data_IF_826056627970
#
_entry.id   IF_826056627970
#
_cell.length_a   1.000
_cell.length_b   1.000
_cell.length_c   1.000
_cell.angle_alpha   90.00
_cell.angle_beta   90.00
_cell.angle_gamma   90.00
#
_symmetry.space_group_name_H-M   'P 1'
#
loop_
_entity.id
_entity.type
_entity.pdbx_description
1 polymer ?
#
# COMPACT_ATOMS: atom_id res chain seq x y z
N UNK A 1 -35.48 -43.65 13.13
CA UNK A 1 -34.89 -43.64 11.61
C UNK A 1 -34.18 -41.93 11.92
N UNK A 2 -33.22 -41.71 12.22
CA UNK A 2 -32.17 -40.57 12.35
C UNK A 2 -31.79 -39.87 10.73
N UNK A 3 -31.89 -38.73 10.72
CA UNK A 3 -31.48 -38.57 9.23
C UNK A 3 -30.82 -37.00 9.46
N UNK A 4 -29.33 -37.46 9.93
CA UNK A 4 -28.25 -36.42 10.35
C UNK A 4 -27.77 -36.03 8.66
N UNK A 5 -28.33 -34.57 9.26
CA UNK A 5 -28.08 -33.59 7.82
C UNK A 5 -26.53 -33.13 8.22
N UNK A 6 -25.51 -33.60 7.60
CA UNK A 6 -24.00 -32.92 7.46
C UNK A 6 -24.27 -31.62 6.66
N UNK A 7 -23.35 -30.38 7.30
CA UNK A 7 -23.06 -29.08 6.15
C UNK A 7 -22.18 -29.14 5.22
N UNK A 8 -22.92 -29.04 3.90
CA UNK A 8 -22.13 -29.10 3.05
C UNK A 8 -20.66 -28.30 3.09
N UNK A 9 -19.74 -28.49 3.04
CA UNK A 9 -18.10 -27.22 2.55
C UNK A 9 -18.75 -27.06 1.44
N UNK A 10 -18.58 -25.76 1.02
CA UNK A 10 -18.48 -25.06 0.06
C UNK A 10 -17.47 -25.31 -0.81
N UNK A 11 -17.26 -25.98 -1.78
CA UNK A 11 -15.89 -26.40 -2.33
C UNK A 11 -15.40 -24.77 -3.02
N UNK A 12 -14.05 -24.58 -3.07
CA UNK A 12 -13.68 -23.40 -3.41
C UNK A 12 -13.77 -23.38 -5.17
N UNK A 13 -14.92 -22.10 -5.63
CA UNK A 13 -14.70 -21.67 -6.86
C UNK A 13 -13.30 -21.86 -7.65
N UNK A 14 -13.42 -22.74 -8.44
CA UNK A 14 -12.23 -23.04 -9.19
C UNK A 14 -11.37 -21.71 -9.86
N UNK A 15 -10.06 -21.82 -9.07
CA UNK A 15 -9.60 -20.41 -9.14
C UNK A 15 -8.76 -20.21 -10.64
N UNK A 16 -8.93 -19.32 -11.62
CA UNK A 16 -8.85 -18.88 -12.45
C UNK A 16 -7.21 -19.08 -12.20
N UNK A 17 -5.86 -19.19 -13.51
CA UNK A 17 -4.84 -18.93 -13.39
C UNK A 17 -4.53 -17.42 -12.53
N UNK A 18 -3.22 -17.02 -11.76
CA UNK A 18 -3.42 -16.11 -11.27
C UNK A 18 -2.51 -14.78 -12.24
N UNK A 19 -2.61 -13.58 -12.18
CA UNK A 19 -1.74 -12.45 -12.78
C UNK A 19 -0.57 -12.14 -12.30
N UNK A 20 -0.76 -12.32 -10.93
CA UNK A 20 0.80 -12.50 -10.25
C UNK A 20 1.09 -13.37 -9.60
N UNK A 21 1.86 -14.44 -9.22
CA UNK A 21 2.15 -15.41 -8.79
C UNK A 21 3.70 -15.29 -8.13
N UNK A 22 3.56 -15.93 -6.61
CA UNK A 22 5.25 -14.79 -6.01
C UNK A 22 5.05 -16.25 -4.87
N UNK A 23 6.33 -17.08 -5.02
CA UNK A 23 6.52 -18.20 -4.25
C UNK A 23 8.27 -18.52 -3.52
N UNK A 24 8.38 -17.85 -2.00
CA UNK A 24 9.05 -17.92 -1.62
C UNK A 24 10.38 -16.66 -1.61
N UNK A 25 9.67 -15.77 -2.07
CA UNK A 25 10.72 -14.59 -2.83
C UNK A 25 11.57 -14.32 -1.65
N UNK A 26 13.08 -14.10 -1.60
CA UNK A 26 13.51 -13.30 -1.16
C UNK A 26 14.61 -12.34 -1.76
N UNK A 27 14.94 -11.37 -1.35
CA UNK A 27 16.19 -10.32 -2.00
C UNK A 27 17.01 -9.85 -0.96
N UNK A 28 18.31 -10.58 -0.78
CA UNK A 28 19.63 -10.32 0.04
C UNK A 28 20.08 -9.04 -0.74
N UNK A 29 20.46 -8.08 0.15
CA UNK A 29 21.77 -6.72 -0.35
C UNK A 29 22.89 -6.91 0.12
N UNK A 30 23.81 -6.80 -0.59
CA UNK A 30 25.13 -6.86 0.57
C UNK A 30 25.97 -5.33 0.77
N UNK A 31 25.80 -4.94 1.77
CA UNK A 31 25.62 -3.57 1.56
C UNK A 31 27.51 -3.67 2.48
N UNK A 32 28.47 -2.72 2.26
CA UNK A 32 29.78 -1.95 2.57
C UNK A 32 29.85 -0.89 3.19
N UNK A 33 30.51 -1.08 4.41
CA UNK A 33 30.41 0.03 5.31
C UNK A 33 31.41 0.42 5.05
N UNK A 34 30.69 1.87 4.43
CA UNK A 34 32.56 2.79 4.23
C UNK A 34 33.19 3.44 5.21
N UNK A 35 34.04 2.67 5.69
CA UNK A 35 34.87 3.76 6.76
C UNK A 35 35.30 5.23 6.64
N UNK A 36 34.46 5.55 8.06
CA UNK A 36 34.68 7.59 7.82
C UNK A 36 35.99 7.72 8.04
N UNK A 37 36.66 8.21 6.87
CA UNK A 37 38.18 9.19 6.98
C UNK A 37 39.02 8.66 5.71
N UNK A 38 39.74 9.67 5.28
CA UNK A 38 40.49 9.68 4.09
C UNK A 38 42.05 8.11 4.04
N UNK A 39 42.39 8.24 6.13
CA UNK A 39 43.57 7.02 5.93
C UNK A 39 42.87 5.46 6.16
N UNK A 40 41.08 5.63 6.70
CA UNK A 40 40.49 4.24 6.62
C UNK A 40 40.33 4.39 5.39
N UNK A 41 39.98 5.40 4.04
CA UNK A 41 39.70 4.23 2.96
C UNK A 41 40.97 3.40 2.04
N UNK A 42 42.26 3.53 2.42
CA UNK A 42 42.89 3.02 1.82
C UNK A 42 43.08 1.87 2.24
N UNK A 43 43.01 1.44 3.87
CA UNK A 43 42.99 0.37 4.32
C UNK A 43 41.81 -0.58 4.14
N UNK A 44 40.61 -0.22 3.96
CA UNK A 44 39.29 -0.43 3.72
C UNK A 44 39.36 -1.10 2.18
N UNK A 45 40.37 -1.30 1.40
CA UNK A 45 40.98 -1.61 0.12
C UNK A 45 40.89 -3.11 0.41
N UNK A 46 41.43 -3.70 1.44
CA UNK A 46 41.96 -4.66 1.53
C UNK A 46 40.82 -5.68 2.38
N UNK A 47 40.16 -4.71 3.52
CA UNK A 47 39.25 -5.68 4.76
C UNK A 47 37.86 -4.72 4.67
N UNK A 48 37.26 -4.63 3.32
CA UNK A 48 35.70 -4.56 3.62
C UNK A 48 34.55 -5.56 4.29
N UNK A 49 34.04 -5.01 5.24
CA UNK A 49 32.96 -5.78 6.03
C UNK A 49 32.09 -5.32 5.12
N UNK A 50 31.31 -6.49 4.97
CA UNK A 50 30.24 -6.25 4.14
C UNK A 50 28.77 -6.98 5.05
N UNK A 51 27.91 -5.98 5.17
CA UNK A 51 26.55 -6.98 5.86
C UNK A 51 25.65 -7.25 4.79
N UNK A 52 24.77 -8.26 5.44
CA UNK A 52 23.83 -8.81 4.24
C UNK A 52 22.79 -7.91 4.99
N UNK A 53 21.97 -7.43 3.99
CA UNK A 53 20.89 -6.92 4.62
C UNK A 53 19.46 -7.63 3.49
N UNK A 54 18.72 -8.33 4.52
CA UNK A 54 17.11 -8.99 4.11
C UNK A 54 16.43 -8.14 3.65
N UNK A 55 16.00 -7.85 2.41
CA UNK A 55 15.32 -6.64 2.25
C UNK A 55 13.74 -7.50 1.93
N UNK A 56 13.74 -8.65 1.55
CA UNK A 56 12.78 -9.92 1.09
C UNK A 56 12.63 -10.90 2.15
N UNK A 57 12.14 -11.43 2.99
CA UNK A 57 12.60 -13.05 3.43
C UNK A 57 11.17 -14.12 3.32
N UNK A 58 11.28 -14.42 2.18
CA UNK A 58 10.59 -15.56 1.36
C UNK A 58 9.38 -15.21 1.71
N UNK A 59 8.91 -14.23 0.49
CA UNK A 59 6.98 -13.58 0.10
C UNK A 59 6.73 -14.84 -0.61
N UNK A 60 5.61 -14.98 -0.24
CA UNK A 60 4.01 -15.71 -0.89
C UNK A 60 3.44 -14.85 -1.29
N UNK A 61 2.63 -14.78 -2.48
CA UNK A 61 1.89 -13.51 -2.61
C UNK A 61 1.37 -13.95 -4.10
N UNK A 62 -0.31 -14.16 -4.08
CA UNK A 62 -0.89 -14.40 -5.33
C UNK A 62 -2.32 -13.68 -5.78
N UNK A 63 -2.31 -12.74 -6.63
CA UNK A 63 -2.82 -11.59 -7.55
C UNK A 63 -3.63 -12.14 -8.55
N UNK A 64 -4.97 -11.96 -8.26
CA UNK A 64 -5.89 -12.33 -9.64
C UNK A 64 -6.28 -11.33 -10.29
N UNK A 65 -6.55 -11.49 -11.51
CA UNK A 65 -6.79 -10.70 -12.47
C UNK A 65 -8.03 -9.39 -12.25
N UNK A 66 -7.18 -8.39 -12.37
CA UNK A 66 -8.59 -7.23 -11.76
C UNK A 66 -8.32 -6.75 -10.35
N UNK A 67 -7.93 -7.12 -9.65
CA UNK A 67 -7.72 -6.95 -8.42
C UNK A 67 -6.89 -5.61 -8.26
N UNK A 68 -7.14 -4.93 -7.17
CA UNK A 68 -6.32 -4.03 -6.99
C UNK A 68 -5.64 -4.27 -5.41
N UNK A 69 -4.72 -4.02 -5.14
CA UNK A 69 -4.09 -4.83 -4.17
C UNK A 69 -3.13 -3.32 -3.30
N UNK A 70 -3.43 -3.26 -2.40
CA UNK A 70 -2.92 -2.24 -1.51
C UNK A 70 -1.53 -2.79 -0.97
N UNK A 71 -0.30 -2.64 -0.79
CA UNK A 71 0.86 -3.38 -0.11
C UNK A 71 0.76 -2.20 1.33
N UNK A 72 0.87 -2.65 2.07
CA UNK A 72 1.45 -1.05 3.14
C UNK A 72 2.29 -1.86 4.14
N UNK A 73 3.01 -1.22 4.57
CA UNK A 73 4.09 -1.24 5.56
C UNK A 73 5.27 0.33 6.12
N UNK A 74 6.13 0.51 7.00
CA UNK A 74 6.82 1.66 7.05
C UNK A 74 8.02 1.26 5.80
N UNK A 75 8.62 2.81 5.95
CA UNK A 75 9.76 2.42 5.10
C UNK A 75 10.77 1.54 5.50
N UNK A 76 11.38 1.18 4.74
CA UNK A 76 12.39 0.04 4.44
C UNK A 76 11.33 -1.53 4.58
N UNK A 77 10.49 -1.32 4.90
CA UNK A 77 10.11 -2.91 4.69
C UNK A 77 9.88 -3.70 3.67
N UNK A 78 10.43 -3.22 2.58
CA UNK A 78 10.77 -4.18 1.19
C UNK A 78 10.15 -3.93 0.47
N UNK A 79 9.12 -3.26 0.46
CA UNK A 79 8.10 -2.67 -0.46
C UNK A 79 8.30 -2.20 -2.29
N UNK A 80 9.31 -1.34 -1.93
CA UNK A 80 9.71 -1.14 -3.38
C UNK A 80 10.78 -2.28 -3.85
N UNK A 81 11.34 -2.75 -3.02
CA UNK A 81 12.11 -4.05 -3.75
C UNK A 81 10.91 -5.22 -4.57
N UNK A 82 10.13 -5.44 -3.56
CA UNK A 82 9.07 -6.35 -4.03
C UNK A 82 8.53 -5.52 -5.53
N UNK A 83 8.32 -4.60 -5.94
CA UNK A 83 7.80 -4.37 -6.67
C UNK A 83 9.02 -4.13 -7.94
N UNK A 84 10.13 -3.67 -7.82
CA UNK A 84 11.31 -3.90 -8.90
C UNK A 84 11.60 -5.41 -9.17
N UNK A 85 10.90 -6.53 -8.22
CA UNK A 85 11.29 -8.11 -9.06
C UNK A 85 10.07 -7.98 -9.42
N UNK A 86 9.11 -7.90 -9.16
CA UNK A 86 8.00 -8.28 -10.30
C UNK A 86 7.80 -7.45 -11.47
N UNK A 87 8.62 -6.43 -11.63
CA UNK A 87 8.74 -5.33 -12.75
C UNK A 87 9.87 -5.83 -13.80
N UNK A 88 10.78 -6.73 -12.78
CA UNK A 88 12.46 -7.59 -14.21
C UNK A 88 13.04 -6.15 -13.59
N UNK A 89 12.88 -5.19 -12.78
CA UNK A 89 14.65 -4.27 -12.73
C UNK A 89 15.39 -4.51 -11.86
N UNK A 90 15.22 -5.86 -11.10
CA UNK A 90 16.17 -6.80 -10.13
C UNK A 90 15.72 -7.80 -9.73
N UNK A 91 16.99 -9.12 -9.76
CA UNK A 91 16.82 -10.42 -9.32
C UNK A 91 16.51 -11.04 -7.98
N UNK A 92 15.68 -11.97 -8.20
CA UNK A 92 15.65 -11.92 -6.48
C UNK A 92 16.86 -13.26 -6.22
N UNK A 93 17.53 -13.51 -4.94
CA UNK A 93 18.44 -14.03 -4.31
C UNK A 93 17.97 -15.56 -4.35
N UNK A 94 16.35 -15.83 -4.06
CA UNK A 94 16.20 -17.13 -3.43
C UNK A 94 14.35 -17.09 -4.33
N UNK A 95 13.78 -17.85 -4.26
CA UNK A 95 12.20 -18.01 -5.00
C UNK A 95 12.00 -17.89 -6.16
N UNK A 96 10.84 -17.58 -6.83
CA UNK A 96 10.34 -17.54 -8.06
C UNK A 96 9.15 -16.58 -7.99
N UNK A 97 8.83 -15.92 -9.00
CA UNK A 97 7.28 -15.36 -9.65
C UNK A 97 7.38 -15.19 -10.84
N UNK A 98 5.52 -15.32 -11.01
CA UNK A 98 5.26 -14.80 -12.69
C UNK A 98 4.42 -13.78 -12.54
N UNK A 99 4.88 -12.34 -13.39
CA UNK A 99 3.71 -11.86 -13.61
C UNK A 99 3.05 -12.09 -14.99
N UNK A 100 1.79 -11.85 -15.46
CA UNK A 100 1.23 -12.60 -16.50
C UNK A 100 1.55 -13.23 -17.28
N UNK A 101 2.21 -14.46 -16.61
CA UNK A 101 2.48 -15.71 -17.00
C UNK A 101 3.75 -15.87 -17.56
N UNK A 102 4.98 -14.81 -17.30
CA UNK A 102 6.08 -14.53 -17.86
C UNK A 102 7.48 -14.39 -16.37
N UNK A 103 8.21 -15.05 -16.75
CA UNK A 103 9.24 -14.44 -15.47
C UNK A 103 10.00 -12.85 -15.28
N UNK A 104 9.50 -12.68 -14.42
CA UNK A 104 9.78 -10.93 -14.95
C UNK A 104 11.39 -10.38 -15.19
N UNK A 105 12.57 -11.10 -14.70
CA UNK A 105 14.18 -10.72 -14.74
C UNK A 105 14.21 -11.18 -15.87
N UNK A 106 13.15 -12.49 -17.20
CA UNK A 106 14.19 -12.50 -18.25
C UNK A 106 13.63 -11.32 -19.52
N UNK A 107 13.27 -10.48 -18.76
CA UNK A 107 13.08 -8.81 -19.54
C UNK A 107 12.06 -9.14 -21.12
N UNK A 108 11.42 -10.29 -20.96
CA UNK A 108 10.73 -10.27 -22.95
C UNK A 108 10.34 -8.92 -23.34
N UNK A 109 10.22 -8.61 -24.45
CA UNK A 109 10.07 -7.67 -25.19
C UNK A 109 7.81 -7.65 -24.99
N UNK A 110 7.80 -8.98 -25.20
CA UNK A 110 6.10 -9.12 -24.74
C UNK A 110 5.95 -8.74 -23.23
N UNK A 111 6.17 -9.57 -22.39
CA UNK A 111 5.94 -8.87 -21.15
C UNK A 111 6.58 -7.44 -20.56
N UNK A 112 7.22 -6.84 -21.36
CA UNK A 112 7.53 -5.55 -21.03
C UNK A 112 6.64 -4.09 -21.61
N UNK A 113 5.77 -4.64 -22.56
CA UNK A 113 4.64 -4.18 -22.58
C UNK A 113 3.44 -4.02 -22.33
N UNK A 114 3.12 -5.02 -21.25
CA UNK A 114 2.06 -5.52 -20.74
C UNK A 114 1.89 -5.22 -19.30
N UNK A 115 2.49 -4.27 -18.75
CA UNK A 115 2.75 -3.89 -17.40
C UNK A 115 3.48 -2.26 -17.41
N UNK A 116 3.43 -1.74 -16.46
CA UNK A 116 3.69 -0.47 -16.31
C UNK A 116 4.19 -0.06 -14.75
N UNK A 117 5.04 0.98 -14.32
CA UNK A 117 5.31 0.70 -12.76
C UNK A 117 5.64 2.25 -13.03
N UNK A 118 5.41 2.97 -12.09
CA UNK A 118 5.57 3.93 -11.44
C UNK A 118 6.14 4.73 -10.31
N UNK A 119 7.06 4.97 -10.28
CA UNK A 119 8.19 5.39 -8.91
C UNK A 119 7.77 6.88 -8.61
N UNK A 120 6.82 7.23 -7.11
CA UNK A 120 6.62 8.53 -6.89
C UNK A 120 7.48 9.17 -6.75
N UNK A 121 9.27 8.91 -6.86
CA UNK A 121 10.22 9.98 -6.43
C UNK A 121 11.28 9.43 -7.66
N UNK A 122 10.62 8.90 -8.67
CA UNK A 122 11.32 8.57 -10.06
C UNK A 122 10.32 9.58 -11.19
N UNK A 123 10.98 10.49 -11.74
CA UNK A 123 10.39 10.53 -13.30
C UNK A 123 11.15 9.88 -14.31
N UNK A 124 10.17 9.34 -14.99
CA UNK A 124 9.65 8.72 -16.50
C UNK A 124 9.86 9.88 -17.65
N UNK A 125 8.90 11.12 -17.39
CA UNK A 125 9.17 12.72 -18.15
C UNK A 125 10.72 12.56 -18.14
N UNK A 126 10.79 13.22 -19.16
CA UNK A 126 11.76 14.02 -19.55
C UNK A 126 11.80 15.50 -18.79
N UNK A 127 12.75 15.81 -17.70
CA UNK A 127 12.80 16.91 -17.12
C UNK A 127 12.51 18.44 -17.66
N UNK A 128 13.32 18.04 -18.73
CA UNK A 128 13.52 19.48 -19.49
C UNK A 128 12.64 20.47 -20.72
N UNK A 129 11.62 19.10 -21.30
CA UNK A 129 11.13 19.09 -22.00
C UNK A 129 9.31 18.90 -21.35
N UNK A 130 8.35 19.53 -22.84
CA UNK A 130 6.79 19.20 -21.92
C UNK A 130 6.74 17.53 -22.28
N UNK A 131 5.54 17.21 -21.17
CA UNK A 131 5.40 15.88 -21.32
C UNK A 131 4.71 15.26 -22.51
N UNK A 132 4.12 16.35 -23.77
CA UNK A 132 3.98 15.36 -25.02
C UNK A 132 5.13 15.06 -25.69
N UNK A 133 6.34 15.81 -25.52
CA UNK A 133 7.42 14.90 -25.60
C UNK A 133 7.76 13.58 -25.59
N UNK A 134 7.55 12.97 -24.09
CA UNK A 134 7.60 12.29 -23.65
C UNK A 134 6.77 11.59 -23.87
N UNK A 135 5.30 11.37 -24.28
CA UNK A 135 4.72 10.88 -24.83
C UNK A 135 4.59 10.73 -26.10
N UNK A 136 5.27 11.06 -26.83
CA UNK A 136 5.49 10.58 -28.34
C UNK A 136 6.77 9.69 -28.24
N UNK A 137 7.70 9.95 -27.58
CA UNK A 137 8.96 8.61 -27.16
C UNK A 137 7.70 7.26 -26.85
N UNK A 138 7.22 7.38 -25.76
CA UNK A 138 6.43 6.23 -25.21
C UNK A 138 5.48 5.48 -26.55
N UNK A 139 5.02 6.23 -27.18
CA UNK A 139 4.42 5.70 -28.35
C UNK A 139 5.86 5.11 -29.14
N UNK A 140 6.16 5.71 -29.38
CA UNK A 140 7.72 4.85 -30.58
C UNK A 140 8.19 3.63 -30.15
N UNK A 141 8.24 3.64 -28.08
CA UNK A 141 8.97 2.39 -27.52
C UNK A 141 8.39 1.65 -27.65
N UNK A 142 6.77 1.57 -27.63
CA UNK A 142 5.67 0.30 -26.82
C UNK A 142 5.19 0.24 -28.46
N UNK A 143 5.57 1.41 -29.46
CA UNK A 143 5.05 0.50 -31.10
C UNK A 143 3.45 0.69 -30.90
N UNK A 144 3.22 1.93 -30.33
CA UNK A 144 1.51 1.99 -30.27
C UNK A 144 1.04 2.73 -31.91
N UNK A 145 0.11 2.35 -32.20
CA UNK A 145 -0.45 2.64 -33.53
C UNK A 145 -0.68 4.14 -33.45
N UNK A 146 -0.87 5.47 -34.59
CA UNK A 146 -0.70 6.72 -33.97
C UNK A 146 -2.16 6.74 -33.31
N UNK A 147 -3.73 6.21 -34.67
CA UNK A 147 -4.87 6.52 -33.92
C UNK A 147 -5.20 5.50 -32.34
N UNK A 148 -4.94 4.65 -31.91
CA UNK A 148 -4.85 4.42 -30.56
C UNK A 148 -3.95 5.28 -29.32
N UNK A 149 -2.92 5.69 -30.00
CA UNK A 149 -2.07 6.59 -29.22
C UNK A 149 -3.16 8.01 -29.01
N UNK A 150 -3.45 8.72 -30.19
CA UNK A 150 -4.26 9.80 -29.84
C UNK A 150 -5.42 9.86 -29.22
N UNK A 151 -6.10 8.75 -29.52
CA UNK A 151 -7.29 8.46 -28.61
C UNK A 151 -7.28 8.22 -26.88
N UNK A 152 -6.65 7.32 -26.95
CA UNK A 152 -6.39 6.60 -25.14
C UNK A 152 -5.73 8.13 -24.57
N UNK A 153 -4.23 8.92 -24.96
CA UNK A 153 -3.24 9.75 -25.00
C UNK A 153 -4.75 10.99 -24.38
N UNK A 154 -5.69 11.54 -25.31
CA UNK A 154 -6.75 12.34 -24.98
C UNK A 154 -7.78 11.80 -24.45
N UNK A 155 -8.21 10.45 -24.11
CA UNK A 155 -9.32 10.51 -22.75
C UNK A 155 -8.26 10.34 -21.26
N UNK A 156 -6.99 9.79 -21.23
CA UNK A 156 -6.02 9.86 -20.10
C UNK A 156 -6.34 11.57 -19.72
N UNK A 157 -5.57 12.33 -20.71
CA UNK A 157 -5.33 13.81 -20.68
C UNK A 157 -6.67 14.43 -19.88
N UNK A 158 -8.19 14.22 -20.44
CA UNK A 158 -9.56 14.53 -20.18
C UNK A 158 -9.72 14.46 -18.61
N UNK A 159 -9.38 12.91 -18.39
CA UNK A 159 -9.73 12.53 -17.12
C UNK A 159 -9.06 12.80 -15.97
N UNK A 160 -7.93 13.57 -16.20
CA UNK A 160 -7.17 13.76 -15.11
C UNK A 160 -6.92 15.83 -15.35
N UNK A 161 -7.53 16.31 -15.60
CA UNK A 161 -7.78 17.16 -16.55
C UNK A 161 -6.46 18.66 -16.65
N UNK A 162 -5.10 17.48 -17.14
CA UNK A 162 -3.97 18.00 -17.50
C UNK A 162 -3.95 18.50 -19.11
N UNK A 163 -4.55 19.13 -19.85
CA UNK A 163 -4.32 19.14 -21.47
C UNK A 163 -3.76 20.68 -21.42
N UNK A 164 -4.09 21.30 -20.84
CA UNK A 164 -3.35 22.85 -20.45
C UNK A 164 -1.71 22.57 -20.06
N UNK A 165 -1.22 21.43 -19.55
CA UNK A 165 -0.14 21.39 -19.37
C UNK A 165 0.73 20.58 -20.04
N UNK A 166 -0.07 19.82 -21.05
CA UNK A 166 1.07 19.09 -21.88
C UNK A 166 1.96 19.74 -22.54
N UNK A 167 1.97 20.98 -23.11
CA UNK A 167 3.40 22.19 -23.75
C UNK A 167 4.30 22.05 -22.76
N UNK A 168 3.66 22.49 -21.43
CA UNK A 168 4.95 23.11 -20.34
C UNK A 168 6.04 21.89 -20.11
N UNK A 169 7.27 22.41 -20.04
CA UNK A 169 8.91 21.71 -19.24
C UNK A 169 8.07 21.27 -18.28
N UNK A 170 8.22 19.90 -18.01
CA UNK A 170 7.81 19.15 -16.72
C UNK A 170 9.08 19.79 -14.93
N UNK A 171 9.85 20.38 -15.53
CA UNK A 171 10.27 20.76 -14.67
C UNK A 171 9.31 22.07 -13.81
N UNK A 172 8.51 22.85 -15.14
CA UNK A 172 7.78 24.10 -14.19
C UNK A 172 6.16 23.32 -13.71
N UNK A 173 5.99 22.11 -13.28
CA UNK A 173 4.85 21.61 -12.85
C UNK A 173 5.44 21.15 -11.53
N UNK A 174 3.97 21.51 -10.57
CA UNK A 174 3.76 20.99 -9.51
C UNK A 174 3.82 19.50 -9.36
N UNK A 175 3.84 18.97 -8.02
CA UNK A 175 4.64 17.60 -7.99
C UNK A 175 3.10 16.90 -8.50
N UNK A 176 1.66 17.10 -8.13
CA UNK A 176 0.82 16.99 -8.31
C UNK A 176 0.61 16.70 -10.21
N UNK A 177 0.30 17.63 -10.49
CA UNK A 177 0.30 17.92 -11.77
C UNK A 177 1.36 17.38 -12.88
N UNK A 178 2.57 16.99 -12.27
CA UNK A 178 3.40 15.93 -12.82
C UNK A 178 3.12 14.54 -12.75
N UNK A 179 2.63 13.69 -11.38
CA UNK A 179 2.52 12.65 -10.46
C UNK A 179 1.11 12.37 -11.93
N UNK A 180 0.15 13.44 -12.28
CA UNK A 180 -0.98 13.01 -13.08
C UNK A 180 -0.31 13.19 -14.97
N UNK A 181 0.91 13.58 -15.26
CA UNK A 181 1.24 13.70 -16.89
C UNK A 181 2.41 11.91 -16.65
N UNK A 182 2.76 11.33 -15.12
CA UNK A 182 3.54 10.51 -14.98
C UNK A 182 2.38 9.00 -15.15
N UNK A 183 1.00 9.02 -14.63
CA UNK A 183 0.18 8.52 -14.99
C UNK A 183 -0.19 8.18 -16.19
N UNK A 184 -0.77 9.72 -17.11
CA UNK A 184 -0.49 9.34 -18.60
C UNK A 184 0.22 8.56 -19.29
N UNK A 185 1.45 9.14 -19.00
CA UNK A 185 2.53 8.24 -19.65
C UNK A 185 2.65 6.60 -19.50
N UNK A 186 2.34 6.32 -18.13
CA UNK A 186 2.49 5.20 -17.85
C UNK A 186 1.31 3.64 -18.57
N UNK A 187 0.29 4.86 -18.76
CA UNK A 187 -1.11 3.99 -19.50
C UNK A 187 -1.52 4.08 -21.40
N UNK A 188 -0.38 5.18 -21.44
CA UNK A 188 -0.23 5.05 -23.11
C UNK A 188 -0.57 3.63 -23.63
N UNK A 189 -0.05 2.66 -23.16
CA UNK A 189 -0.02 1.48 -23.90
C UNK A 189 -0.44 0.63 -23.17
N UNK A 190 -1.96 1.25 -22.53
CA UNK A 190 -2.99 0.36 -21.96
C UNK A 190 -2.49 -1.22 -21.41
N UNK A 191 -1.32 -0.99 -19.87
CA UNK A 191 -0.77 -2.32 -19.32
C UNK A 191 -1.84 -3.19 -19.15
N UNK A 192 -1.88 -4.50 -18.81
CA UNK A 192 -3.20 -5.31 -17.77
C UNK A 192 -2.66 -5.00 -16.27
N UNK A 193 -0.96 -4.56 -16.41
CA UNK A 193 -0.65 -4.75 -14.57
C UNK A 193 0.12 -3.34 -14.59
N UNK A 194 -0.25 -3.01 -13.46
CA UNK A 194 -0.20 -1.48 -12.72
C UNK A 194 0.51 -1.59 -11.55
N UNK A 195 2.00 -1.17 -11.68
CA UNK A 195 2.59 -1.23 -10.45
C UNK A 195 2.75 0.77 -9.97
N UNK A 196 2.41 0.42 -8.87
CA UNK A 196 2.64 2.17 -8.41
C UNK A 196 2.94 1.92 -6.99
N UNK A 197 4.32 2.87 -6.93
CA UNK A 197 5.57 2.98 -5.61
C UNK A 197 5.13 4.11 -4.74
N UNK A 198 4.44 4.44 -4.47
CA UNK A 198 3.94 5.42 -3.25
C UNK A 198 3.33 6.42 -4.14
N UNK A 199 2.60 7.12 -4.82
CA UNK A 199 2.33 7.80 -6.04
C UNK A 199 1.66 9.14 -5.41
N UNK A 200 1.20 8.71 -4.44
CA UNK A 200 0.68 9.74 -3.28
C UNK A 200 1.39 10.42 -2.49
N UNK A 201 2.61 10.38 -1.92
CA UNK A 201 3.67 10.82 -1.21
C UNK A 201 4.06 12.29 -2.07
N UNK A 202 4.04 13.23 -1.12
CA UNK A 202 4.33 14.96 -1.04
C UNK A 202 3.19 15.00 -1.86
N UNK A 203 1.95 14.61 -2.17
CA UNK A 203 1.08 15.54 -2.88
C UNK A 203 0.13 15.90 -1.99
N UNK A 204 -0.60 17.58 -2.52
CA UNK A 204 -1.84 17.73 -1.27
C UNK A 204 -3.02 17.17 -1.73
N UNK A 205 -3.82 17.08 -1.00
CA UNK A 205 -5.32 16.28 -0.38
C UNK A 205 -6.04 16.46 -1.79
N UNK A 206 -5.94 17.41 -2.76
CA UNK A 206 -6.81 17.76 -4.05
C UNK A 206 -6.29 16.95 -4.98
N UNK A 207 -4.81 17.33 -5.02
CA UNK A 207 -3.98 16.26 -5.88
C UNK A 207 -3.95 14.43 -5.29
N UNK A 208 -4.16 14.28 -4.38
CA UNK A 208 -4.46 12.97 -3.72
C UNK A 208 -5.78 12.43 -4.15
N UNK A 209 -6.83 13.01 -3.77
CA UNK A 209 -8.31 12.94 -4.29
C UNK A 209 -8.47 12.98 -5.57
N UNK A 210 -7.55 13.08 -6.18
CA UNK A 210 -8.10 13.78 -7.79
C UNK A 210 -7.35 12.19 -8.48
N UNK A 211 -6.18 11.80 -7.90
CA UNK A 211 -5.32 10.45 -8.63
C UNK A 211 -6.42 9.52 -8.17
N UNK A 212 -6.77 9.21 -6.73
CA UNK A 212 -7.99 7.93 -6.42
C UNK A 212 -9.04 8.16 -7.04
N UNK A 213 -10.02 9.16 -7.85
CA UNK A 213 -10.70 8.76 -8.36
C UNK A 213 -10.65 8.32 -9.91
N UNK A 214 -9.40 8.79 -10.15
CA UNK A 214 -9.04 8.52 -11.49
C UNK A 214 -8.58 6.76 -11.56
N UNK A 215 -7.23 6.56 -10.75
CA UNK A 215 -7.17 5.27 -10.57
C UNK A 215 -8.19 4.45 -10.63
N UNK A 216 -8.90 4.64 -9.78
CA UNK A 216 -10.51 3.41 -9.78
C UNK A 216 -11.28 3.61 -10.74
N UNK A 217 -11.33 4.94 -11.54
CA UNK A 217 -12.35 4.48 -12.78
C UNK A 217 -11.49 4.26 -13.79
N UNK A 218 -9.75 4.11 -13.79
CA UNK A 218 -9.21 3.23 -14.57
C UNK A 218 -9.18 1.98 -14.75
N UNK A 219 -8.97 1.75 -13.65
CA UNK A 219 -9.02 0.12 -13.13
C UNK A 219 -10.46 -0.61 -13.53
N UNK A 220 -11.70 0.42 -12.89
CA UNK A 220 -13.10 -0.60 -13.08
C UNK A 220 -13.11 -0.83 -14.70
N UNK A 221 -12.67 0.04 -15.41
CA UNK A 221 -12.83 0.47 -17.11
C UNK A 221 -12.66 -0.75 -17.92
N UNK A 222 -11.12 -1.00 -17.51
CA UNK A 222 -10.08 -1.48 -18.09
C UNK A 222 -9.56 -3.18 -17.61
N UNK A 223 -10.34 -3.19 -16.37
CA UNK A 223 -10.05 -4.54 -15.67
C UNK A 223 -8.72 -4.68 -15.07
N UNK A 224 -7.94 -3.91 -15.11
CA UNK A 224 -6.35 -3.36 -14.67
C UNK A 224 -6.29 -4.38 -13.70
N UNK A 225 -4.99 -5.05 -13.32
CA UNK A 225 -4.71 -5.49 -12.35
C UNK A 225 -3.63 -4.25 -11.50
N UNK A 226 -3.83 -3.98 -10.05
CA UNK A 226 -3.25 -3.08 -9.94
C UNK A 226 -2.65 -3.23 -8.41
N UNK A 227 -0.99 -3.30 -8.19
CA UNK A 227 -0.77 -3.38 -6.93
C UNK A 227 0.00 -1.36 -6.78
N UNK A 228 -0.06 -1.43 -5.83
CA UNK A 228 -0.35 -0.43 -4.85
C UNK A 228 0.97 -0.25 -3.76
N UNK A 229 1.84 0.38 -3.52
CA UNK A 229 2.72 0.97 -2.75
C UNK A 229 2.32 1.51 -1.71
N UNK A 230 2.28 2.04 -0.55
CA UNK A 230 1.66 3.02 0.47
C UNK A 230 2.20 2.41 1.97
N UNK A 231 2.27 3.61 2.53
CA UNK A 231 2.27 3.99 4.08
C UNK A 231 1.31 4.87 4.67
N UNK A 232 0.23 5.52 3.76
CA UNK A 232 -1.21 5.97 4.10
C UNK A 232 -2.39 5.22 4.01
N UNK A 233 -2.56 5.26 5.34
CA UNK A 233 -4.01 4.24 4.86
C UNK A 233 -5.25 5.11 4.15
N UNK A 234 -5.09 6.17 4.08
CA UNK A 234 -6.67 6.68 3.39
C UNK A 234 -6.00 6.34 1.56
N UNK A 235 -5.17 6.35 0.78
CA UNK A 235 -5.12 5.23 -0.35
C UNK A 235 -5.60 3.54 -0.21
N UNK A 236 -5.31 3.26 0.66
CA UNK A 236 -5.91 1.80 0.95
C UNK A 236 -7.54 2.30 1.07
N UNK A 237 -7.94 2.77 1.68
CA UNK A 237 -9.21 2.84 2.38
C UNK A 237 -10.30 3.47 0.67
N UNK A 238 -9.12 3.93 0.16
CA UNK A 238 -10.24 4.99 -1.13
C UNK A 238 -9.91 3.92 -2.58
N UNK A 239 -8.92 2.86 -2.03
CA UNK A 239 -9.17 2.05 -3.47
C UNK A 239 -8.62 1.07 -3.62
N UNK A 240 -8.82 0.27 -2.60
CA UNK A 240 -8.50 -1.24 -2.44
C UNK A 240 -9.16 -1.82 -1.18
N UNK A 241 -10.35 -3.15 -1.73
CA UNK A 241 -10.54 -3.92 -1.11
C UNK A 241 -9.32 -5.49 -0.53
N UNK A 242 -8.41 -5.09 -1.07
CA UNK A 242 -7.79 -6.61 -0.30
C UNK A 242 -5.84 -5.58 0.13
N UNK A 243 -5.54 -5.76 1.23
CA UNK A 243 -4.54 -5.48 2.41
C UNK A 243 -3.83 -6.07 2.05
N UNK A 244 -2.44 -6.18 1.72
CA UNK A 244 -1.22 -6.74 2.14
C UNK A 244 -0.30 -5.94 2.94
N UNK A 245 -0.05 -6.22 4.62
CA UNK A 245 0.85 -5.83 5.29
C UNK A 245 2.29 -6.27 5.39
N UNK A 246 3.19 -5.43 5.49
CA UNK A 246 4.43 -5.95 5.07
C UNK A 246 5.48 -5.05 6.35
N UNK A 247 6.49 -5.84 7.04
CA UNK A 247 6.74 -5.46 7.96
C UNK A 247 8.56 -6.34 7.50
N UNK A 248 9.82 -5.75 7.85
CA UNK A 248 10.63 -6.42 7.61
C UNK A 248 10.72 -7.02 6.68
N UNK A 249 10.53 -7.38 5.69
CA UNK A 249 10.73 -8.07 4.22
C UNK A 249 9.97 -8.86 4.79
N UNK A 250 8.97 -9.71 5.03
CA UNK A 250 7.72 -10.43 5.56
C UNK A 250 6.67 -9.71 5.31
N UNK A 251 5.41 -10.88 4.90
CA UNK A 251 3.97 -10.88 5.12
C UNK A 251 3.67 -10.98 6.36
N UNK A 252 2.83 -10.01 6.63
CA UNK A 252 2.50 -9.89 8.18
C UNK A 252 0.77 -10.30 8.12
N UNK A 253 0.06 -9.92 7.10
CA UNK A 253 -1.41 -9.98 6.99
C UNK A 253 -1.36 -9.94 5.45
N UNK A 254 -2.81 -10.61 4.62
CA UNK A 254 -3.30 -10.16 3.71
C UNK A 254 -4.38 -10.86 3.47
N UNK A 255 -4.63 -9.93 3.27
CA UNK A 255 -6.76 -10.42 3.10
C UNK A 255 -7.41 -8.71 2.91
N UNK A 256 -8.78 -9.18 3.39
CA UNK A 256 -9.97 -7.80 2.72
C UNK A 256 -9.61 -6.80 4.53
N UNK A 257 -9.80 -5.56 3.55
CA UNK A 257 -10.11 -4.29 4.73
C UNK A 257 -10.77 -4.67 5.82
N UNK A 258 -12.07 -5.20 5.46
CA UNK A 258 -13.02 -5.62 6.67
C UNK A 258 -12.59 -6.93 7.51
N UNK A 259 -11.88 -7.67 7.03
CA UNK A 259 -11.42 -8.83 7.99
C UNK A 259 -10.20 -8.19 8.79
N UNK A 260 -9.77 -7.38 8.31
CA UNK A 260 -8.65 -6.88 9.27
C UNK A 260 -9.50 -6.13 10.58
N UNK A 261 -10.56 -5.16 10.43
CA UNK A 261 -11.27 -4.55 10.94
C UNK A 261 -11.49 -5.10 12.01
N UNK A 262 -12.62 -6.05 11.49
CA UNK A 262 -13.38 -7.65 12.89
C UNK A 262 -12.62 -8.12 13.30
N UNK A 263 -11.20 -8.40 12.91
CA UNK A 263 -10.04 -9.28 13.74
C UNK A 263 -9.25 -8.43 14.51
N UNK A 264 -9.10 -7.26 14.21
CA UNK A 264 -8.48 -6.59 15.48
C UNK A 264 -9.24 -5.59 15.99
N UNK A 265 -10.32 -5.39 15.95
CA UNK A 265 -11.32 -4.51 16.71
C UNK A 265 -12.65 -4.88 17.61
N UNK A 266 -11.90 -5.20 18.71
CA UNK A 266 -13.10 -6.16 19.85
C UNK A 266 -13.64 -4.62 20.53
N UNK A 267 -13.16 -3.67 19.99
CA UNK A 267 -14.01 -2.57 20.97
C UNK A 267 -13.97 -0.77 19.85
N UNK A 268 -15.12 -0.16 19.76
CA UNK A 268 -15.16 1.19 19.50
C UNK A 268 -15.20 2.25 19.92
N UNK A 269 -14.58 3.35 19.66
CA UNK A 269 -14.26 4.71 20.20
C UNK A 269 -15.63 5.75 20.31
N UNK A 270 -16.11 5.96 21.60
CA UNK A 270 -17.03 6.73 21.45
C UNK A 270 -16.89 7.79 22.49
N UNK A 271 -16.67 9.17 22.12
CA UNK A 271 -16.30 10.73 21.91
C UNK A 271 -17.58 11.31 22.30
N UNK A 272 -17.16 11.70 23.91
CA UNK A 272 -19.06 11.96 24.51
C UNK A 272 -18.07 13.47 24.46
N UNK A 273 -18.42 14.90 23.86
CA UNK A 273 -18.63 16.16 24.07
C UNK A 273 -19.30 16.88 25.19
N UNK A 274 -18.79 17.24 26.40
CA UNK A 274 -19.87 17.54 27.06
C UNK A 274 -19.82 18.72 27.22
N UNK A 275 -20.89 19.11 28.27
CA UNK A 275 -21.45 20.56 28.32
C UNK A 275 -20.25 21.45 29.29
N UNK A 276 -20.09 20.45 30.03
CA UNK A 276 -18.92 21.08 31.33
C UNK A 276 -17.69 20.55 31.34
N UNK A 277 -16.65 20.93 31.94
CA UNK A 277 -15.26 19.76 32.16
C UNK A 277 -15.67 18.30 32.94
N UNK A 278 -15.12 17.42 32.20
CA UNK A 278 -15.58 15.84 32.58
C UNK A 278 -15.37 16.23 33.77
N UNK A 279 -16.03 15.59 35.32
CA UNK A 279 -15.59 14.94 36.17
C UNK A 279 -14.78 13.79 36.09
N UNK A 280 -13.90 13.47 36.75
CA UNK A 280 -12.91 12.29 36.12
C UNK A 280 -13.54 10.99 37.11
N UNK A 281 -13.29 11.58 38.38
CA UNK A 281 -13.68 10.24 39.02
C UNK A 281 -15.35 9.59 38.73
N UNK A 282 -15.62 10.66 38.24
CA UNK A 282 -17.39 10.00 37.42
C UNK A 282 -16.93 8.84 35.91
N UNK A 283 -16.04 9.48 35.40
CA UNK A 283 -15.44 8.71 34.13
C UNK A 283 -14.82 7.35 34.46
N UNK A 284 -13.79 7.51 35.50
CA UNK A 284 -13.35 6.72 35.74
C UNK A 284 -14.24 5.36 36.68
N UNK A 285 -15.13 5.69 37.14
CA UNK A 285 -16.14 4.74 37.64
C UNK A 285 -16.95 4.21 36.57
N UNK A 286 -16.83 4.37 35.20
CA UNK A 286 -17.31 3.54 33.91
C UNK A 286 -16.60 2.40 33.85
N UNK A 287 -15.35 2.43 34.34
CA UNK A 287 -14.15 1.43 34.05
C UNK A 287 -14.13 1.16 32.50
N UNK A 288 -14.08 1.88 31.41
CA UNK A 288 -13.81 1.97 30.56
C UNK A 288 -12.38 2.89 30.40
N UNK A 289 -10.95 2.10 29.54
CA UNK A 289 -10.21 2.69 28.73
C UNK A 289 -10.42 4.74 28.71
N UNK A 290 -10.19 5.42 28.84
CA UNK A 290 -10.55 6.97 28.79
C UNK A 290 -9.38 7.74 28.69
N UNK A 291 -9.61 8.81 27.54
CA UNK A 291 -8.67 9.92 27.33
C UNK A 291 -9.64 10.79 27.29
N UNK A 292 -8.87 12.09 28.55
CA UNK A 292 -9.90 13.30 27.98
C UNK A 292 -9.42 14.18 27.90
N UNK A 293 -9.60 14.88 26.65
CA UNK A 293 -9.38 16.59 25.96
C UNK A 293 -10.05 17.55 26.40
N UNK A 294 -9.80 17.90 27.29
CA UNK A 294 -10.86 19.55 27.58
C UNK A 294 -12.70 18.87 27.83
N UNK A 295 -13.27 19.77 27.24
CA UNK A 295 -14.53 19.10 27.18
C UNK A 295 -14.47 18.03 26.79
N UNK A 296 -14.07 17.59 25.64
CA UNK A 296 -14.28 15.69 25.06
C UNK A 296 -13.71 14.82 26.38
N UNK A 297 -14.50 13.47 26.09
CA UNK A 297 -14.28 11.86 26.31
C UNK A 297 -13.99 10.93 25.56
N UNK A 298 -12.98 10.64 25.52
CA UNK A 298 -12.75 9.44 24.28
C UNK A 298 -12.92 8.06 25.38
N UNK A 299 -13.78 7.25 24.90
CA UNK A 299 -14.24 5.72 25.39
C UNK A 299 -13.46 5.01 24.67
N UNK A 300 -12.88 3.73 25.13
CA UNK A 300 -13.11 2.30 24.49
C UNK A 300 -13.73 1.41 24.68
N UNK A 301 -14.85 1.10 24.31
CA UNK A 301 -16.06 0.52 24.77
C UNK A 301 -16.03 -0.86 23.30
N UNK A 302 -15.56 -1.84 24.47
CA UNK A 302 -16.42 -3.36 24.10
C UNK A 302 -17.36 -3.76 22.68
N UNK A 303 -17.32 -3.67 21.68
CA UNK A 303 -18.52 -3.51 20.37
C UNK A 303 -19.85 -4.15 21.14
N UNK A 304 -19.16 -5.19 21.52
CA UNK A 304 -20.94 -5.96 22.48
C UNK A 304 -21.54 -5.45 23.10
N UNK A 305 -20.73 -4.45 23.90
CA UNK A 305 -21.23 -3.66 25.47
C UNK A 305 -22.23 -2.22 24.82
N UNK A 306 -21.83 -1.80 23.98
CA UNK A 306 -22.17 -0.34 23.15
C UNK A 306 -23.36 -0.03 24.16
N UNK A 307 -24.49 -0.97 22.91
CA UNK A 307 -25.95 -0.82 23.22
C UNK A 307 -26.81 -0.65 24.71
N UNK A 308 -25.73 -1.65 25.57
CA UNK A 308 -26.15 -1.39 27.24
C UNK A 308 -25.87 -0.35 28.16
N UNK A 309 -24.27 -0.09 27.54
CA UNK A 309 -23.35 1.29 28.30
C UNK A 309 -23.85 2.55 28.01
N UNK A 310 -23.98 2.73 26.35
CA UNK A 310 -24.21 4.05 26.05
C UNK A 310 -25.49 4.78 26.74
N UNK A 311 -26.23 4.14 26.85
CA UNK A 311 -27.87 4.73 27.49
C UNK A 311 -27.63 5.50 28.97
N UNK A 312 -26.83 4.73 29.91
CA UNK A 312 -26.57 5.10 30.98
C UNK A 312 -25.16 6.33 31.27
N UNK A 313 -24.60 6.39 30.07
CA UNK A 313 -23.57 7.43 29.97
C UNK A 313 -24.16 8.60 29.62
N UNK A 314 -25.09 8.59 28.45
CA UNK A 314 -25.69 10.07 27.97
C UNK A 314 -26.31 10.55 29.23
N UNK A 315 -27.45 9.71 29.99
CA UNK A 315 -28.01 10.22 30.73
C UNK A 315 -27.47 11.26 32.55
N UNK A 316 -26.22 10.56 32.95
CA UNK A 316 -25.15 10.61 33.59
C UNK A 316 -24.31 11.94 33.11
N UNK A 317 -24.21 12.59 32.82
CA UNK A 317 -22.80 13.00 32.09
C UNK A 317 -22.96 14.99 31.69
N UNK A 318 -24.03 15.56 31.54
CA UNK A 318 -24.09 16.51 30.50
C UNK A 318 -23.92 16.44 28.69
N UNK A 319 -24.40 15.50 28.64
CA UNK A 319 -23.67 14.96 27.29
C UNK A 319 -24.24 16.23 26.17
N UNK A 320 -23.78 16.69 25.51
CA UNK A 320 -23.97 17.84 24.15
C UNK A 320 -24.28 16.94 22.76
N UNK A 321 -22.95 16.21 22.50
CA UNK A 321 -22.81 15.58 21.37
C UNK A 321 -22.51 13.73 21.68
N UNK A 322 -22.68 13.09 20.71
CA UNK A 322 -21.89 11.96 20.89
C UNK A 322 -21.27 11.52 19.37
N UNK A 323 -20.41 10.64 19.41
CA UNK A 323 -20.08 10.12 18.08
C UNK A 323 -19.19 8.46 18.29
N UNK A 324 -19.85 7.62 17.36
CA UNK A 324 -19.40 6.13 17.77
C UNK A 324 -19.28 5.40 16.54
N UNK A 325 -17.79 5.26 16.53
CA UNK A 325 -16.92 4.90 15.70
C UNK A 325 -15.84 3.76 15.39
N UNK A 326 -15.68 3.20 14.20
CA UNK A 326 -14.46 2.13 14.84
C UNK A 326 -13.07 2.60 14.79
N UNK A 327 -11.98 1.42 15.36
CA UNK A 327 -11.21 2.11 15.98
C UNK A 327 -10.44 2.65 14.08
N UNK A 328 -9.58 4.01 13.82
CA UNK A 328 -8.96 3.63 13.02
C UNK A 328 -7.91 2.86 12.50
N UNK A 329 -7.86 2.58 11.31
CA UNK A 329 -7.16 1.74 10.40
C UNK A 329 -5.92 2.00 10.92
N UNK A 330 -5.29 3.19 10.82
CA UNK A 330 -3.82 3.77 11.32
C UNK A 330 -3.57 2.91 13.03
N UNK A 331 -4.62 2.76 13.98
CA UNK A 331 -4.21 2.35 15.15
C UNK A 331 -4.20 1.02 15.14
N UNK A 332 -5.03 0.36 14.31
CA UNK A 332 -4.80 -1.11 14.08
C UNK A 332 -3.74 -1.77 13.41
N UNK A 333 -3.28 -0.91 12.15
CA UNK A 333 -2.04 -1.19 11.88
C UNK A 333 -0.49 -1.17 12.18
N UNK A 334 -0.68 0.07 13.44
CA UNK A 334 0.10 0.31 14.26
C UNK A 334 0.13 -0.53 15.28
N UNK A 335 -0.98 -1.16 15.96
CA UNK A 335 -0.53 -2.23 16.75
C UNK A 335 -0.61 -4.19 16.10
N UNK A 336 -0.75 -4.28 14.73
CA UNK A 336 -0.04 -4.89 14.22
C UNK A 336 1.67 -4.78 14.14
N UNK A 337 1.87 -3.87 13.28
CA UNK A 337 3.57 -4.09 13.47
C UNK A 337 4.32 -3.80 14.95
N UNK A 338 3.51 -3.59 16.29
CA UNK A 338 3.90 -3.65 17.47
C UNK A 338 4.03 -5.04 17.85
N UNK A 339 3.08 -5.82 17.35
CA UNK A 339 2.69 -7.61 17.86
C UNK A 339 4.08 -8.24 17.10
N UNK A 340 4.05 -7.60 15.58
CA UNK A 340 4.59 -8.51 14.94
C UNK A 340 6.22 -8.25 15.13
N UNK A 341 6.79 -6.83 16.10
CA UNK A 341 8.45 -6.94 16.31
C UNK A 341 8.60 -7.79 17.01
N UNK A 342 7.47 -8.28 18.42
CA UNK A 342 7.85 -9.35 19.66
C UNK A 342 8.14 -10.40 19.14
N UNK A 343 7.51 -10.94 18.44
CA UNK A 343 7.38 -12.17 17.57
C UNK A 343 9.05 -12.83 17.01
N UNK A 344 9.85 -11.69 16.81
CA UNK A 344 10.96 -11.80 16.50
C UNK A 344 11.99 -11.78 17.73
N UNK A 345 11.81 -11.67 18.69
CA UNK A 345 12.88 -11.64 19.70
C UNK A 345 12.81 -13.21 20.72
N UNK A 346 12.19 -13.55 20.79
CA UNK A 346 12.05 -14.40 21.94
C UNK A 346 12.74 -16.14 21.02
N UNK A 347 13.95 -15.79 19.91
CA UNK A 347 14.04 -16.91 19.29
C UNK A 347 15.82 -17.04 19.75
N UNK A 348 16.39 -16.32 20.67
CA UNK A 348 17.65 -16.12 20.57
C UNK A 348 18.18 -16.27 21.88
N UNK A 349 17.54 -16.81 22.82
CA UNK A 349 17.81 -17.28 24.61
C UNK A 349 18.04 -18.34 24.59
N UNK A 350 19.18 -19.15 24.40
CA UNK A 350 19.38 -20.93 24.95
C UNK A 350 20.24 -21.82 24.76
N UNK A 351 21.49 -21.77 24.93
CA UNK A 351 22.26 -22.57 25.84
C UNK A 351 23.45 -22.34 25.86
N UNK A 352 24.35 -22.33 27.01
CA UNK A 352 25.62 -22.88 26.76
C UNK A 352 26.16 -24.48 27.02
N UNK A 353 27.36 -24.50 26.23
CA UNK A 353 28.14 -25.14 26.44
C UNK A 353 29.36 -25.77 25.27
#
# INVERSE_FOLDING_TARGET
MHNSSQPRTDAPTAAGEPVIEVRGLAKEYRVFDKPEGLMASVTGLFNRKSRVVEALRGVDLRVEKGEFVAMLGPNGAGKTTFLKLLSGIITPTRGSATVLGSVPWERTDDFRRRFALVMGQRNQLWWDLPAAESFRLHKEIYRIDTPRFERTRDELVDLLDVRKLLLRPVRDLSLGERMKLELVAALLHEPEVLFLDEPTIGLDVVAQHSLHRFLAHVQAERQMTVILTTHYMKDVAALCKRLVVVTEGSILYDGSLEQIVDRFTSHKIVTLDLDAPPDRAAIDRLGFPCEIRGPQVILRIDRTRIADVLPGILRGQGVRDVSVEDVPLEEIVAEMFRSGSTAGTDGATGAPR
#
